data_IF_292343962016
#
_entry.id   IF_292343962016
#
_cell.length_a   1.000
_cell.length_b   1.000
_cell.length_c   1.000
_cell.angle_alpha   90.00
_cell.angle_beta   90.00
_cell.angle_gamma   90.00
#
_symmetry.space_group_name_H-M   'P 1'
#
loop_
_entity.id
_entity.type
_entity.pdbx_description
1 polymer ?
#
# COMPACT_ATOMS: atom_id res chain seq x y z
N UNK A 1 -8.56 8.55 -20.43
CA UNK A 1 -8.44 7.46 -19.25
C UNK A 1 -7.73 8.92 -17.97
N UNK A 2 -8.54 8.18 -17.06
CA UNK A 2 -8.09 8.56 -15.30
C UNK A 2 -6.46 8.11 -15.18
N UNK A 3 -5.32 8.69 -15.32
CA UNK A 3 -3.93 8.47 -15.59
C UNK A 3 -3.97 7.64 -14.00
N UNK A 4 -4.36 6.64 -13.97
CA UNK A 4 -3.65 5.99 -12.32
C UNK A 4 -2.23 5.06 -13.01
N UNK A 5 -1.13 5.67 -11.95
CA UNK A 5 -0.09 5.01 -11.73
C UNK A 5 -0.28 3.74 -11.07
N UNK A 6 0.46 2.72 -11.68
CA UNK A 6 -0.07 1.50 -11.33
C UNK A 6 1.74 0.83 -10.63
N UNK A 7 1.75 -0.13 -10.08
CA UNK A 7 3.23 -0.45 -9.18
C UNK A 7 3.03 -2.12 -8.80
N UNK A 8 4.06 -2.55 -8.61
CA UNK A 8 3.56 -4.08 -7.68
C UNK A 8 5.26 -4.55 -7.32
N UNK A 9 4.96 -5.19 -6.01
CA UNK A 9 6.01 -5.83 -5.39
C UNK A 9 5.93 -6.94 -4.87
N UNK A 10 5.66 -7.97 -5.90
CA UNK A 10 4.93 -9.50 -5.29
C UNK A 10 6.42 -10.65 -5.00
N UNK A 11 6.17 -10.87 -4.56
CA UNK A 11 6.80 -11.47 -4.03
C UNK A 11 6.65 -12.81 -3.28
N UNK A 12 7.46 -14.24 -2.73
CA UNK A 12 7.48 -15.14 -1.59
C UNK A 12 7.20 -14.66 -0.15
N UNK A 13 7.08 -14.88 0.54
CA UNK A 13 6.67 -14.53 2.05
C UNK A 13 8.25 -13.98 2.52
N UNK A 14 8.98 -14.96 2.46
CA UNK A 14 10.37 -14.59 2.78
C UNK A 14 10.85 -13.58 2.56
N UNK A 15 10.83 -13.17 0.88
CA UNK A 15 11.04 -12.18 0.19
C UNK A 15 10.70 -11.03 0.39
N UNK A 16 9.85 -10.86 0.72
CA UNK A 16 8.75 -10.04 1.31
C UNK A 16 9.31 -8.95 2.51
N UNK A 17 9.17 -10.21 3.56
CA UNK A 17 9.86 -9.54 5.22
C UNK A 17 11.02 -8.54 5.13
N UNK A 18 11.52 -8.69 4.14
CA UNK A 18 13.03 -7.37 4.29
C UNK A 18 12.90 -5.78 3.87
N UNK A 19 11.45 -6.44 3.17
CA UNK A 19 11.08 -4.78 2.14
C UNK A 19 9.84 -3.90 3.10
N UNK A 20 9.22 -4.46 4.12
CA UNK A 20 8.12 -3.79 4.71
C UNK A 20 8.53 -2.54 5.05
N UNK A 21 9.55 -2.10 5.65
CA UNK A 21 9.82 -0.48 5.93
C UNK A 21 10.04 0.27 4.29
N UNK A 22 11.02 -0.56 3.67
CA UNK A 22 11.27 0.26 2.08
C UNK A 22 10.53 0.61 1.14
N UNK A 23 9.03 -0.27 1.47
CA UNK A 23 7.72 0.11 0.85
C UNK A 23 7.16 1.06 1.00
N UNK A 24 7.09 1.30 2.23
CA UNK A 24 6.17 2.57 3.01
C UNK A 24 7.27 3.53 2.31
N UNK A 25 8.43 3.95 2.77
CA UNK A 25 9.25 4.32 2.30
C UNK A 25 8.90 4.82 0.90
N UNK A 26 9.18 4.14 0.39
CA UNK A 26 8.83 4.16 -1.52
C UNK A 26 7.44 4.73 -1.98
N UNK A 27 6.38 4.55 -0.72
CA UNK A 27 5.63 5.20 -1.02
C UNK A 27 5.09 6.60 -0.70
N UNK A 28 5.81 6.97 0.44
CA UNK A 28 6.22 8.50 0.90
C UNK A 28 6.86 9.52 0.30
N UNK A 29 7.79 8.90 -0.39
CA UNK A 29 8.64 9.27 -1.24
C UNK A 29 7.73 9.69 -2.45
N UNK A 30 6.86 8.80 -2.99
CA UNK A 30 5.55 9.11 -3.97
C UNK A 30 4.76 10.09 -3.71
N UNK A 31 4.16 9.86 -2.16
CA UNK A 31 3.32 11.04 -2.17
C UNK A 31 3.40 12.56 -1.48
N UNK A 32 4.91 12.92 -1.17
CA UNK A 32 5.65 13.65 -0.67
C UNK A 32 5.46 14.53 -2.21
N UNK A 33 6.47 13.97 -3.58
CA UNK A 33 7.02 14.24 -4.56
C UNK A 33 5.65 14.79 -5.26
N UNK A 34 4.29 14.26 -5.02
CA UNK A 34 3.16 14.92 -5.69
C UNK A 34 2.47 15.26 -4.58
N UNK A 35 2.97 16.27 -3.79
CA UNK A 35 1.96 16.58 -2.79
C UNK A 35 0.92 16.14 -2.33
N UNK A 36 0.54 14.80 -2.48
CA UNK A 36 -0.59 13.65 -2.09
C UNK A 36 -0.36 13.20 -0.73
N UNK A 37 -1.73 12.79 -0.27
CA UNK A 37 -1.58 12.20 1.02
C UNK A 37 -1.53 10.19 0.85
N UNK A 38 -1.00 9.75 1.51
CA UNK A 38 -0.40 8.11 1.42
C UNK A 38 -1.97 7.49 2.60
N UNK A 39 -2.04 6.73 1.98
CA UNK A 39 -3.32 5.60 2.33
C UNK A 39 -3.28 4.09 2.43
N UNK A 40 -2.95 3.69 3.49
CA UNK A 40 -2.62 2.55 3.62
C UNK A 40 -3.09 1.64 3.61
N UNK A 41 -3.70 0.47 2.97
CA UNK A 41 -4.76 -0.27 2.59
C UNK A 41 -4.67 -1.56 3.10
N UNK A 42 -5.46 -2.24 4.00
CA UNK A 42 -5.70 -3.23 4.25
C UNK A 42 -6.83 -4.15 3.73
N UNK A 43 -7.21 -5.52 3.64
CA UNK A 43 -8.33 -5.80 3.45
C UNK A 43 -9.62 -5.84 4.89
N UNK A 44 -8.98 -6.12 5.90
CA UNK A 44 -9.59 -5.81 7.28
C UNK A 44 -8.39 -5.93 8.03
N UNK A 45 -8.98 -4.43 8.76
CA UNK A 45 -7.45 -3.56 9.83
C UNK A 45 -7.82 -4.67 11.47
N UNK A 46 -8.76 -5.94 11.50
CA UNK A 46 -8.15 -6.34 12.81
C UNK A 46 -7.55 -7.75 12.58
N UNK A 47 -6.79 -7.51 10.97
CA UNK A 47 -6.13 -8.91 10.54
C UNK A 47 -4.89 -8.53 10.02
N UNK A 48 -4.39 -6.81 10.43
CA UNK A 48 -3.53 -6.31 9.91
C UNK A 48 -2.28 -6.48 10.88
N UNK A 49 -2.29 -6.37 11.81
CA UNK A 49 -0.94 -6.43 12.84
C UNK A 49 0.13 -7.44 12.34
N UNK A 50 0.72 -7.92 12.21
CA UNK A 50 1.64 -8.85 11.58
C UNK A 50 2.41 -8.07 11.02
N UNK A 51 1.93 -7.72 10.23
CA UNK A 51 2.73 -6.86 8.57
C UNK A 51 3.09 -5.21 9.15
N UNK A 52 1.81 -4.83 9.62
CA UNK A 52 1.92 -3.30 9.68
C UNK A 52 3.10 -2.71 11.00
N UNK A 53 2.65 -3.58 11.92
CA UNK A 53 4.47 -3.50 12.64
C UNK A 53 5.37 -3.79 12.38
N UNK A 54 5.61 -4.29 11.11
CA UNK A 54 7.20 -4.79 10.37
C UNK A 54 7.52 -3.28 9.65
N UNK A 55 6.03 -2.81 8.83
CA UNK A 55 5.77 -1.91 8.15
C UNK A 55 6.11 -0.40 8.64
N UNK A 56 5.59 -0.69 9.76
CA UNK A 56 5.96 0.89 10.91
C UNK A 56 6.33 0.86 11.90
N UNK A 57 6.68 1.98 12.58
CA UNK A 57 7.46 1.56 14.17
C UNK A 57 6.18 1.71 15.19
N UNK A 58 6.37 1.12 16.42
CA UNK A 58 5.55 0.80 17.04
C UNK A 58 4.21 2.22 17.56
N UNK A 59 4.74 3.39 17.71
CA UNK A 59 4.28 4.30 18.16
C UNK A 59 3.02 4.73 16.80
N UNK A 60 3.75 5.05 15.51
CA UNK A 60 3.36 4.90 14.22
C UNK A 60 1.73 4.13 14.10
N UNK A 61 2.53 3.07 14.32
CA UNK A 61 1.57 1.85 14.23
C UNK A 61 0.29 1.72 14.99
N UNK A 62 0.76 2.12 16.87
CA UNK A 62 -0.99 2.56 17.34
C UNK A 62 -1.58 3.68 16.98
N UNK A 63 -1.15 4.54 16.61
CA UNK A 63 -1.80 5.94 16.02
C UNK A 63 -2.58 5.53 14.80
N UNK A 64 -2.11 5.10 13.95
CA UNK A 64 -2.74 4.36 12.48
C UNK A 64 -3.70 3.58 12.96
N UNK A 65 -3.65 2.82 14.32
CA UNK A 65 -4.66 1.77 14.16
C UNK A 65 -5.66 2.37 15.14
N UNK A 66 -5.54 3.24 16.01
CA UNK A 66 -6.36 4.07 16.49
C UNK A 66 -7.33 5.02 15.74
N UNK A 67 -6.98 4.88 14.44
CA UNK A 67 -8.29 5.67 13.09
C UNK A 67 -7.69 7.19 13.56
N UNK A 68 -6.44 7.65 13.81
CA UNK A 68 -6.17 9.09 13.72
C UNK A 68 -4.84 8.84 12.34
N UNK A 69 -5.71 9.86 11.25
CA UNK A 69 -4.16 10.29 10.30
C UNK A 69 -2.83 10.85 11.51
N UNK A 70 -2.17 10.78 10.35
CA UNK A 70 -0.66 11.07 11.51
C UNK A 70 0.23 11.95 9.96
N UNK A 71 0.92 13.02 9.95
CA UNK A 71 1.65 13.28 9.54
C UNK A 71 3.31 12.70 9.52
N UNK A 72 3.89 12.26 8.64
CA UNK A 72 4.95 11.52 8.34
C UNK A 72 6.15 12.36 7.23
N UNK A 73 6.59 13.04 7.53
CA UNK A 73 7.76 14.19 6.81
C UNK A 73 6.62 15.34 5.81
N UNK A 74 6.26 15.50 6.64
CA UNK A 74 4.71 16.39 5.95
C UNK A 74 3.59 15.86 4.87
N UNK A 75 3.67 14.96 4.84
CA UNK A 75 2.52 13.60 4.19
C UNK A 75 1.70 12.96 5.13
N UNK A 76 0.24 13.45 5.08
CA UNK A 76 -0.98 12.99 6.13
C UNK A 76 -1.11 11.29 5.62
N UNK A 77 -0.54 10.39 6.99
CA UNK A 77 -0.97 9.10 6.19
C UNK A 77 -1.99 8.20 7.29
N UNK A 78 -2.89 7.50 6.40
CA UNK A 78 -4.17 7.01 7.34
C UNK A 78 -4.56 5.57 6.90
N UNK A 79 -4.88 4.68 7.87
CA UNK A 79 -5.31 3.23 7.40
C UNK A 79 -6.55 3.03 7.02
N UNK A 80 -6.65 2.34 5.94
CA UNK A 80 -8.17 2.20 5.26
C UNK A 80 -8.43 0.91 5.27
N UNK A 81 -9.08 -0.10 5.49
CA UNK A 81 -9.57 -1.20 5.00
C UNK A 81 -10.81 -1.31 3.73
N UNK A 82 -11.53 -2.18 3.09
CA UNK A 82 -12.18 -2.18 2.04
C UNK A 82 -13.76 -1.50 2.03
N UNK A 83 -14.25 -1.80 4.02
CA UNK A 83 -15.33 -1.24 3.97
C UNK A 83 -14.90 0.15 4.30
N UNK A 84 -13.92 0.81 5.15
CA UNK A 84 -13.96 2.33 5.18
C UNK A 84 -13.70 2.97 3.60
N UNK A 85 -12.85 2.42 3.13
CA UNK A 85 -12.76 3.05 1.48
C UNK A 85 -13.99 3.45 0.51
N UNK A 86 -14.97 2.23 0.66
CA UNK A 86 -16.47 2.33 0.15
C UNK A 86 -17.59 3.24 1.16
N UNK A 87 -17.51 3.63 2.29
CA UNK A 87 -18.20 4.55 2.80
C UNK A 87 -17.75 5.72 2.63
N UNK A 88 -16.28 6.18 2.91
CA UNK A 88 -16.03 7.47 2.98
C UNK A 88 -15.83 8.33 1.12
N UNK A 89 -16.44 7.87 0.33
CA UNK A 89 -16.51 8.11 -1.18
C UNK A 89 -15.12 9.32 -1.74
N UNK A 90 -13.95 9.23 -0.38
CA UNK A 90 -12.81 10.27 -0.40
C UNK A 90 -11.65 9.27 -1.35
N UNK A 91 -12.19 9.28 -2.43
CA UNK A 91 -10.91 8.53 -3.57
C UNK A 91 -10.78 8.95 -4.83
N UNK A 92 -10.65 10.69 -4.40
CA UNK A 92 -10.08 11.55 -5.98
C UNK A 92 -8.99 11.43 -6.14
N UNK A 93 -8.06 11.70 -5.06
CA UNK A 93 -6.08 12.14 -5.13
C UNK A 93 -5.73 11.02 -4.51
N UNK A 94 -4.40 10.65 -4.25
CA UNK A 94 -4.25 10.10 -3.20
C UNK A 94 -3.19 9.07 -3.94
N UNK A 95 -1.91 8.41 -3.31
CA UNK A 95 -1.06 7.08 -3.20
C UNK A 95 -1.95 6.17 -2.58
N UNK A 96 -1.99 4.84 -2.71
CA UNK A 96 -2.58 3.92 -2.46
C UNK A 96 -1.55 2.59 -2.05
N UNK A 97 -0.93 2.59 -0.95
CA UNK A 97 0.22 1.41 -0.23
C UNK A 97 -1.03 0.16 -0.33
N UNK A 98 -1.15 -0.91 -0.61
CA UNK A 98 -1.75 -2.00 -0.52
C UNK A 98 -1.43 -3.29 -0.18
N UNK A 99 -1.32 -3.37 1.11
CA UNK A 99 -0.84 -4.57 1.55
C UNK A 99 -1.82 -6.14 1.53
N UNK A 100 -1.50 -7.10 0.86
CA UNK A 100 -2.12 -8.15 0.97
C UNK A 100 -3.29 -8.36 0.11
N UNK A 101 -3.64 -7.81 -0.64
CA UNK A 101 -4.91 -7.53 -1.16
C UNK A 101 -5.76 -8.26 -1.97
N UNK A 102 -7.11 -8.79 -1.39
CA UNK A 102 -8.39 -9.31 -1.90
C UNK A 102 -8.95 -8.56 -2.90
N UNK A 103 -9.30 -9.38 -4.03
CA UNK A 103 -10.25 -9.06 -4.96
C UNK A 103 -11.27 -7.96 -4.75
N UNK A 104 -11.90 -7.97 -3.57
CA UNK A 104 -12.87 -7.20 -3.23
C UNK A 104 -12.00 -5.43 -2.80
N UNK A 105 -11.17 -5.02 -2.12
CA UNK A 105 -10.18 -4.44 -1.68
C UNK A 105 -9.55 -3.43 -3.23
N UNK A 106 -8.91 -4.24 -4.22
CA UNK A 106 -8.30 -3.60 -5.67
C UNK A 106 -9.53 -3.17 -6.39
N UNK A 107 -10.77 -4.19 -6.12
CA UNK A 107 -11.91 -3.33 -7.03
C UNK A 107 -12.59 -1.88 -6.70
N UNK A 108 -12.49 -1.79 -5.34
CA UNK A 108 -12.72 -0.95 -4.31
C UNK A 108 -11.86 0.38 -4.64
N UNK A 109 -10.28 0.49 -4.74
CA UNK A 109 -9.24 1.15 -5.03
C UNK A 109 -9.76 1.49 -6.81
N UNK A 110 -9.87 0.39 -7.89
CA UNK A 110 -9.85 0.88 -8.95
C UNK A 110 -10.74 1.25 -9.61
N UNK A 111 -12.21 0.93 -8.89
CA UNK A 111 -13.33 1.74 -9.27
C UNK A 111 -13.81 3.03 -9.12
N UNK A 112 -12.97 2.82 -7.84
CA UNK A 112 -12.87 4.74 -7.26
C UNK A 112 -11.61 5.21 -7.53
N UNK A 113 -12.14 7.10 -8.05
CA UNK A 113 -10.45 7.57 -8.15
C UNK A 113 -10.09 7.77 -9.19
N UNK A 114 -9.74 9.03 -9.70
CA UNK A 114 -9.53 9.77 -11.26
C UNK A 114 -8.38 10.40 -11.28
N UNK A 115 -7.62 10.36 -10.03
CA UNK A 115 -6.24 10.53 -10.15
C UNK A 115 -5.17 9.81 -8.75
N UNK A 116 -5.18 8.11 -9.27
CA UNK A 116 -4.70 7.71 -8.00
C UNK A 116 -3.38 6.71 -8.39
N UNK A 117 -2.54 6.65 -8.00
CA UNK A 117 -1.16 5.70 -7.53
C UNK A 117 -1.72 4.83 -7.01
N UNK A 118 -1.37 3.18 -7.27
CA UNK A 118 -1.81 2.14 -6.66
C UNK A 118 -0.73 1.94 -6.48
N UNK A 119 0.32 1.01 -5.68
CA UNK A 119 1.36 0.34 -5.05
C UNK A 119 0.73 -0.71 -4.40
N UNK A 120 0.79 -2.38 -5.43
CA UNK A 120 0.29 -3.69 -4.31
C UNK A 120 1.70 -3.56 -3.65
N UNK A 121 1.72 -4.68 -2.55
CA UNK A 121 2.89 -5.46 -1.44
C UNK A 121 2.12 -6.64 -1.46
N UNK A 122 2.40 -7.84 -1.71
CA UNK A 122 1.82 -8.63 -1.56
C UNK A 122 2.64 -10.10 -1.76
N UNK A 123 2.42 -10.80 -0.98
CA UNK A 123 2.72 -12.59 -1.63
C UNK A 123 2.01 -12.87 -2.82
N UNK A 124 3.49 -13.64 -3.35
CA UNK A 124 2.33 -14.28 -4.37
C UNK A 124 1.59 -15.13 -4.26
N UNK A 125 -0.12 -15.44 -4.87
CA UNK A 125 -0.90 -16.03 -4.56
C UNK A 125 -0.31 -17.43 -4.18
N UNK A 126 -1.29 -17.91 -3.14
CA UNK A 126 -0.59 -19.57 -3.39
C UNK A 126 -1.14 -20.37 -4.41
N UNK A 127 -2.72 -19.70 -4.85
CA UNK A 127 -3.52 -19.97 -5.47
C UNK A 127 -4.00 -19.47 -6.80
N UNK A 128 -2.87 -18.21 -7.13
CA UNK A 128 -2.53 -17.66 -8.24
C UNK A 128 -3.55 -16.09 -8.90
N UNK A 129 -4.92 -16.26 -8.40
CA UNK A 129 -5.94 -15.45 -9.36
C UNK A 129 -6.22 -13.84 -8.77
N UNK A 130 -6.21 -13.57 -7.53
CA UNK A 130 -6.03 -12.47 -7.54
C UNK A 130 -5.28 -11.10 -8.18
N UNK A 131 -4.10 -12.03 -7.41
CA UNK A 131 -3.34 -10.70 -7.68
C UNK A 131 -2.85 -10.96 -9.35
N UNK A 132 -2.93 -12.15 -9.81
CA UNK A 132 -2.57 -12.25 -11.29
C UNK A 132 -3.75 -11.83 -12.42
N UNK A 133 -4.61 -11.63 -11.76
CA UNK A 133 -5.60 -10.90 -12.54
C UNK A 133 -5.71 -9.64 -12.46
N UNK A 134 -5.56 -9.01 -11.84
CA UNK A 134 -4.84 -7.33 -11.41
C UNK A 134 -3.66 -7.28 -12.35
N UNK A 135 -2.49 -7.81 -11.97
CA UNK A 135 -1.15 -7.50 -13.49
C UNK A 135 -1.27 -7.98 -14.61
N UNK A 136 -2.29 -8.85 -14.74
CA UNK A 136 -2.56 -9.17 -16.13
C UNK A 136 -3.28 -7.75 -16.72
N UNK A 137 -4.43 -7.70 -16.07
CA UNK A 137 -5.69 -6.34 -16.26
C UNK A 137 -5.02 -5.06 -16.11
N UNK A 138 -3.80 -4.74 -15.69
CA UNK A 138 -3.25 -3.20 -15.62
C UNK A 138 -2.14 -3.21 -15.83
N UNK A 139 -1.35 -4.05 -16.18
CA UNK A 139 0.36 -4.12 -16.78
C UNK A 139 0.72 -3.35 -15.72
N UNK A 140 0.70 -3.45 -14.06
CA UNK A 140 1.67 -2.65 -13.01
C UNK A 140 2.89 -2.59 -13.40
N UNK A 141 3.96 -1.17 -13.15
CA UNK A 141 5.08 -1.04 -13.23
C UNK A 141 5.98 -1.93 -11.72
N UNK A 142 6.88 -2.62 -12.14
CA UNK A 142 7.61 -3.61 -11.11
C UNK A 142 8.28 -2.49 -9.83
N UNK A 143 8.15 -2.56 -8.66
CA UNK A 143 8.65 -1.35 -7.67
C UNK A 143 10.25 -1.87 -7.57
N UNK A 144 11.34 -1.11 -7.70
CA UNK A 144 12.55 -1.07 -7.69
C UNK A 144 12.84 -0.56 -5.88
N UNK A 145 12.60 -1.64 -4.99
CA UNK A 145 13.39 -1.34 -4.02
C UNK A 145 14.62 -1.68 -3.89
N UNK A 146 15.65 -0.24 -3.38
CA UNK A 146 16.68 -0.68 -3.15
C UNK A 146 16.99 -1.19 -1.82
N UNK A 147 18.25 -2.39 -1.83
CA UNK A 147 18.32 -2.87 -0.72
C UNK A 147 19.48 -1.85 -0.07
N UNK A 148 18.90 -1.79 1.56
CA UNK A 148 20.26 -1.11 1.69
C UNK A 148 21.18 -1.81 2.29
N UNK A 149 22.37 -1.68 1.45
CA UNK A 149 23.67 -2.36 1.48
C UNK A 149 23.48 -1.78 2.66
N UNK A 150 23.68 -2.99 3.79
CA UNK A 150 24.65 -3.54 5.43
C UNK A 150 25.91 -2.86 5.08
N UNK A 151 26.32 -1.26 5.25
CA UNK A 151 27.77 -1.09 5.01
C UNK A 151 28.38 -1.98 6.65
N UNK A 152 28.70 -3.03 6.60
CA UNK A 152 29.41 -3.71 7.94
C UNK A 152 30.38 -2.26 8.42
N UNK A 153 30.32 -2.01 9.63
CA UNK A 153 31.44 -1.69 10.32
C UNK A 153 32.21 -2.47 10.79
#
# INVERSE_FOLDING_TARGET
>A
MPLKDRFCFVKTKDKLEPHYKNIVQFALEHASLSGRNLRVCVPVKASCEEYLTKAFDEPTYRILHSKKQIVVSGVKVGLFSTQTLRKEHILLDAIYLVFLPNADLLNAIETQGRRATVIVFSESDKEGQTISNWVNRYQPKPVRLRQKKTLAV
#
